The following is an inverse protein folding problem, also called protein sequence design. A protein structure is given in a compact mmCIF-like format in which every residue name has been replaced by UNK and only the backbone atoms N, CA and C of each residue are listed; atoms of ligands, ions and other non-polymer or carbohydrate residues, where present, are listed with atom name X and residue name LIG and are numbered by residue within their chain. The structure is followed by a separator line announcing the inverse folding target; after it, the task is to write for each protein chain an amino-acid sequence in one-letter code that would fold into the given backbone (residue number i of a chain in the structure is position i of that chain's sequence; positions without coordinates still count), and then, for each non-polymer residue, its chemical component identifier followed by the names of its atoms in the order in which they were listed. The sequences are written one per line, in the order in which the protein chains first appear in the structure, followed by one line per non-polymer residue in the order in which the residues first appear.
data_IF_482238179610
#
_entry.id   IF_482238179610
#
_cell.length_a   1.000
_cell.length_b   1.000
_cell.length_c   1.000
_cell.angle_alpha   90.00
_cell.angle_beta   90.00
_cell.angle_gamma   90.00
#
_symmetry.space_group_name_H-M   'P 1'
#
loop_
_entity.id
_entity.type
_entity.pdbx_description
1 polymer ?
#
# COMPACT_ATOMS: atom_id res chain seq x y z
N UNK A 1 -12.23 -6.06 0.54
CA UNK A 1 -11.33 -6.68 1.01
C UNK A 1 -9.58 -6.18 1.17
N UNK A 2 -9.10 -5.70 0.58
CA UNK A 2 -7.89 -5.08 1.02
C UNK A 2 -8.17 -3.93 2.47
N UNK A 3 -9.27 -2.75 1.86
CA UNK A 3 -9.69 -2.52 3.07
C UNK A 3 -10.40 -3.02 4.63
N UNK A 4 -10.37 -3.89 4.28
CA UNK A 4 -10.81 -5.16 5.47
C UNK A 4 -9.54 -5.69 6.21
N UNK A 5 -8.48 -5.81 5.49
CA UNK A 5 -7.25 -6.23 5.94
C UNK A 5 -6.09 -5.36 6.23
N UNK A 6 -6.24 -4.01 6.03
CA UNK A 6 -5.51 -2.84 6.00
C UNK A 6 -4.91 -2.80 7.27
N UNK A 7 -4.98 -3.68 8.30
CA UNK A 7 -4.53 -3.40 9.89
C UNK A 7 -4.20 -4.84 9.70
N UNK A 8 -4.20 -6.12 9.09
CA UNK A 8 -3.97 -7.46 10.16
C UNK A 8 -3.03 -7.41 10.30
N UNK A 9 -2.56 -8.17 11.26
CA UNK A 9 -0.75 -8.54 12.09
C UNK A 9 -0.08 -9.07 11.41
N UNK A 10 -0.71 -10.36 10.18
CA UNK A 10 0.21 -11.68 9.56
C UNK A 10 1.02 -10.71 8.83
N UNK A 11 2.17 -11.26 8.72
CA UNK A 11 2.82 -10.33 7.61
C UNK A 11 2.79 -11.16 6.41
N UNK A 12 2.45 -12.15 6.60
CA UNK A 12 1.94 -13.11 4.77
C UNK A 12 0.76 -12.30 4.30
N UNK A 13 0.00 -12.17 5.16
CA UNK A 13 -1.32 -11.17 4.83
C UNK A 13 -0.83 -9.98 4.24
N UNK A 14 0.04 -9.48 5.01
CA UNK A 14 0.27 -7.88 4.40
C UNK A 14 1.02 -7.96 3.41
N UNK A 15 1.97 -8.82 2.97
CA UNK A 15 2.71 -9.43 1.65
C UNK A 15 1.78 -9.67 0.16
N UNK A 16 0.90 -10.53 0.73
CA UNK A 16 -0.47 -10.59 0.02
C UNK A 16 -1.28 -9.57 -0.57
N UNK A 17 -1.75 -8.47 0.00
CA UNK A 17 -2.48 -7.76 0.19
C UNK A 17 -1.53 -6.82 -0.59
N UNK A 18 -0.02 -6.43 0.09
CA UNK A 18 0.63 -5.36 -0.56
C UNK A 18 0.73 -5.52 -2.58
N UNK A 19 1.08 -6.72 -2.53
CA UNK A 19 1.38 -7.56 -4.08
C UNK A 19 0.16 -7.64 -4.77
N UNK A 20 -1.08 -8.00 -3.83
CA UNK A 20 -2.10 -7.56 -5.02
C UNK A 20 -2.70 -5.93 -5.22
N UNK A 21 -2.17 -5.23 -4.43
CA UNK A 21 -2.47 -3.53 -4.29
C UNK A 21 -1.08 -3.47 -5.48
N UNK A 22 -0.45 -3.59 -5.51
CA UNK A 22 0.95 -3.27 -6.87
C UNK A 22 0.29 -3.88 -8.53
N UNK A 23 -0.29 -5.15 -8.07
CA UNK A 23 -0.89 -5.25 -9.14
C UNK A 23 -2.06 -4.79 -9.99
N UNK A 24 -2.89 -4.61 -9.30
CA UNK A 24 -3.82 -3.82 -9.08
C UNK A 24 -3.63 -2.06 -9.86
N UNK A 25 -2.86 -1.52 -9.25
CA UNK A 25 -2.06 -0.29 -9.75
C UNK A 25 -1.08 -0.06 -10.62
N UNK A 26 -0.70 -0.95 -11.28
CA UNK A 26 -0.20 -1.37 -12.57
C UNK A 26 -0.83 -1.16 -13.76
N UNK A 27 -2.33 -1.70 -13.49
CA UNK A 27 -3.45 -1.19 -14.54
C UNK A 27 -4.10 -0.30 -14.01
N UNK A 28 -4.59 0.52 -13.05
CA UNK A 28 -5.52 1.43 -12.69
C UNK A 28 -4.42 2.32 -11.55
N UNK A 29 -3.65 3.53 -11.95
CA UNK A 29 -2.72 3.56 -11.23
C UNK A 29 -3.43 4.82 -10.07
N UNK A 30 -4.53 5.36 -10.80
CA UNK A 30 -5.72 6.08 -10.49
C UNK A 30 -6.31 5.97 -9.21
N UNK A 31 -6.84 4.68 -9.11
CA UNK A 31 -7.44 3.70 -8.01
C UNK A 31 -6.94 3.57 -7.15
N UNK A 32 -5.63 3.12 -7.14
CA UNK A 32 -4.21 2.78 -6.41
C UNK A 32 -3.96 3.91 -5.66
N UNK A 33 -3.81 5.30 -5.97
CA UNK A 33 -3.69 6.59 -5.25
C UNK A 33 -4.16 6.47 -4.62
N UNK A 34 -5.50 7.15 -4.90
CA UNK A 34 -6.71 7.12 -4.19
C UNK A 34 -7.02 6.30 -2.79
N UNK A 35 -6.86 5.02 -3.03
CA UNK A 35 -6.51 4.23 -1.85
C UNK A 35 -5.72 4.51 -1.23
N UNK A 36 -4.25 4.56 -1.41
CA UNK A 36 -3.17 4.92 -0.89
C UNK A 36 -3.30 6.30 0.01
N UNK A 37 -4.36 7.39 -0.56
CA UNK A 37 -3.82 8.72 0.26
C UNK A 37 -5.19 8.42 1.36
N UNK A 38 -6.01 7.33 1.18
CA UNK A 38 -7.15 7.61 1.87
C UNK A 38 -6.83 6.36 3.11
N UNK A 39 -5.15 5.20 3.14
CA UNK A 39 -4.96 4.06 3.93
C UNK A 39 -3.96 4.43 4.32
N UNK A 40 -2.96 4.82 3.55
CA UNK A 40 -1.31 4.34 4.26
C UNK A 40 -0.96 4.60 5.29
N UNK A 41 -1.95 6.07 5.86
CA UNK A 41 -1.44 6.41 7.24
C UNK A 41 -1.30 5.59 8.28
N UNK A 42 -2.32 4.64 8.08
CA UNK A 42 -2.77 3.47 8.89
C UNK A 42 -2.46 1.57 8.32
N UNK A 43 -1.59 1.68 7.25
CA UNK A 43 -1.27 0.48 6.43
C UNK A 43 -0.23 0.15 7.23
N UNK A 44 -0.29 -0.93 7.42
CA UNK A 44 1.55 -2.22 7.90
C UNK A 44 2.72 -1.32 7.13
N UNK A 45 3.60 -1.45 7.67
CA UNK A 45 4.66 -0.64 6.73
C UNK A 45 5.15 -1.84 6.08
N UNK A 46 5.07 -3.09 5.65
CA UNK A 46 5.08 -4.35 4.94
C UNK A 46 4.78 -4.51 3.97
N UNK A 47 2.55 -3.75 4.13
CA UNK A 47 2.07 -3.90 2.67
C UNK A 47 2.19 -2.83 2.41
N UNK A 48 2.58 -1.33 2.94
CA UNK A 48 2.31 -0.68 2.16
C UNK A 48 3.76 -0.26 0.92
N UNK A 49 5.16 -1.03 1.89
CA UNK A 49 6.11 -0.94 1.26
C UNK A 49 5.61 -1.93 -0.79
N UNK A 50 5.41 -2.99 -0.32
CA UNK A 50 4.92 -3.88 -1.10
C UNK A 50 4.31 -2.94 -2.70
N UNK A 51 2.79 -2.56 -1.79
CA UNK A 51 1.96 -1.64 -2.68
C UNK A 51 2.90 -0.77 -3.68
N UNK A 52 3.45 0.18 -2.95
CA UNK A 52 4.38 0.96 -4.15
C UNK A 52 5.59 0.84 -4.45
N UNK A 53 5.73 -0.21 -4.56
CA UNK A 53 7.51 -1.12 -5.08
C UNK A 53 7.42 -0.20 -6.52
N UNK A 54 6.44 0.19 -7.25
CA UNK A 54 6.28 -0.19 -8.34
C UNK A 54 6.28 1.73 -8.92
N UNK A 55 5.95 2.55 -8.08
CA UNK A 55 5.69 3.94 -8.14
C UNK A 55 7.47 4.46 -8.27
N UNK A 56 7.27 6.14 -9.09
CA UNK A 56 8.31 6.79 -8.65
C UNK A 56 8.76 6.94 -7.10
N UNK A 57 10.19 7.68 -6.87
CA UNK A 57 10.40 7.48 -5.90
C UNK A 57 10.21 8.53 -5.23
N UNK A 58 9.79 10.14 -5.54
CA UNK A 58 9.18 10.96 -4.80
C UNK A 58 7.80 10.28 -4.28
N UNK A 59 7.11 9.60 -4.81
CA UNK A 59 5.77 8.97 -4.38
C UNK A 59 5.56 7.97 -3.38
N UNK A 60 6.92 7.34 -3.31
CA UNK A 60 7.22 5.90 -2.51
C UNK A 60 8.00 7.13 -1.10
N UNK A 61 8.38 7.85 -1.50
CA UNK A 61 8.69 9.07 -0.39
C UNK A 61 8.01 9.49 0.55
N UNK A 62 6.57 10.57 -0.34
CA UNK A 62 5.12 10.54 0.37
C UNK A 62 4.74 9.71 1.26
N UNK A 63 4.48 8.53 0.49
CA UNK A 63 4.02 7.60 1.24
C UNK A 63 4.50 6.80 2.45
N UNK A 64 5.81 6.41 2.61
CA UNK A 64 6.85 6.13 3.79
C UNK A 64 6.61 7.30 4.97
N UNK A 65 6.82 8.20 4.30
CA UNK A 65 6.63 9.50 5.39
C UNK A 65 5.06 9.84 6.04
N UNK A 66 3.93 9.51 5.47
CA UNK A 66 2.63 9.65 5.98
C UNK A 66 2.34 8.14 6.02
N UNK A 67 3.00 7.37 7.18
CA UNK A 67 2.46 6.50 7.60
C UNK A 67 3.10 5.87 8.94
N UNK A 68 2.17 5.72 9.76
CA UNK A 68 2.36 5.18 11.56
C UNK A 68 3.98 4.49 11.18
N UNK A 69 4.85 4.60 12.41
CA UNK A 69 5.60 3.83 13.30
C UNK A 69 5.26 2.18 13.09
#
# INVERSE_FOLDING_TARGET
LAEILVEDPHDLVQKAVGGLLREAGKKDPAALLAFLDRHAARMPRTMLRYAIEHLGEDRRARYRAATAP
#
